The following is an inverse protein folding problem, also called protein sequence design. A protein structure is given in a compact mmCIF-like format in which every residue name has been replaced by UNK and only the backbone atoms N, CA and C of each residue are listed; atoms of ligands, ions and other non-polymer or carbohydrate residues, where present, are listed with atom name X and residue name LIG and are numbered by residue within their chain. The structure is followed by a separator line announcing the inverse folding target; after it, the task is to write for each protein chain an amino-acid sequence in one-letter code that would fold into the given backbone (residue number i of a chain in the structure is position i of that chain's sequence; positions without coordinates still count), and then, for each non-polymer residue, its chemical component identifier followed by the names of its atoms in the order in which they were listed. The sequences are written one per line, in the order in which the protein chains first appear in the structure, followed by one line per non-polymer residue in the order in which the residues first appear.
data_IF_170397814047
#
_entry.id   IF_170397814047
#
_cell.length_a   1.000
_cell.length_b   1.000
_cell.length_c   1.000
_cell.angle_alpha   90.00
_cell.angle_beta   90.00
_cell.angle_gamma   90.00
#
_symmetry.space_group_name_H-M   'P 1'
#
loop_
_entity.id
_entity.type
_entity.pdbx_description
1 polymer ?
#
# COMPACT_ATOMS: atom_id res chain seq x y z
N UNK A 1 -51.36 9.73 -9.54
CA UNK A 1 -50.15 9.35 -10.57
C UNK A 1 -48.69 9.88 -10.61
N UNK A 2 -48.28 11.49 -10.27
CA UNK A 2 -47.34 11.82 -9.91
C UNK A 2 -46.33 10.77 -8.62
N UNK A 3 -47.10 10.24 -7.67
CA UNK A 3 -46.53 9.78 -6.79
C UNK A 3 -45.84 8.49 -7.31
N UNK A 4 -46.52 7.59 -8.42
CA UNK A 4 -46.29 6.28 -8.50
C UNK A 4 -45.02 6.68 -9.90
N UNK A 5 -45.18 7.64 -10.50
CA UNK A 5 -43.93 8.24 -11.32
C UNK A 5 -42.68 8.65 -10.82
N UNK A 6 -42.72 9.10 -9.50
CA UNK A 6 -41.37 9.30 -8.82
C UNK A 6 -41.08 7.97 -8.41
N UNK A 7 -42.11 6.84 -7.26
CA UNK A 7 -40.98 6.11 -7.16
C UNK A 7 -40.62 4.76 -8.20
N UNK A 8 -41.26 4.74 -9.74
CA UNK A 8 -40.75 4.64 -10.43
C UNK A 8 -39.26 5.17 -11.04
N UNK A 9 -38.88 5.95 -10.81
CA UNK A 9 -38.01 7.01 -11.58
C UNK A 9 -36.87 6.37 -10.53
N UNK A 10 -37.21 6.50 -8.94
CA UNK A 10 -36.01 6.41 -8.09
C UNK A 10 -35.73 5.06 -7.94
N UNK A 11 -36.92 3.79 -8.48
CA UNK A 11 -36.19 2.45 -8.54
C UNK A 11 -35.67 2.16 -10.36
N UNK A 12 -35.81 2.98 -10.84
CA UNK A 12 -34.97 3.33 -12.17
C UNK A 12 -33.13 3.49 -11.95
N UNK A 13 -33.50 4.84 -11.50
CA UNK A 13 -32.42 4.85 -10.64
C UNK A 13 -31.51 3.95 -9.65
N UNK A 14 -31.99 3.68 -8.98
CA UNK A 14 -31.40 2.80 -7.84
C UNK A 14 -30.93 1.11 -8.84
N UNK A 15 -31.88 1.20 -9.75
CA UNK A 15 -31.44 -0.15 -10.25
C UNK A 15 -30.23 -0.07 -11.71
N UNK A 16 -29.63 1.07 -11.89
CA UNK A 16 -28.69 1.75 -12.89
C UNK A 16 -27.50 1.95 -12.11
N UNK A 17 -27.68 2.77 -10.84
CA UNK A 17 -26.16 2.60 -9.92
C UNK A 17 -25.47 1.27 -9.74
N UNK A 18 -26.83 0.41 -8.87
CA UNK A 18 -26.42 -1.25 -8.47
C UNK A 18 -25.25 -1.68 -9.90
N UNK A 19 -26.30 -1.40 -10.87
CA UNK A 19 -25.41 -2.21 -12.42
C UNK A 19 -24.07 -1.45 -12.64
N UNK A 20 -24.09 -0.49 -12.37
CA UNK A 20 -22.24 0.10 -12.61
C UNK A 20 -21.40 -0.24 -11.50
N UNK A 21 -21.91 -0.86 -10.51
CA UNK A 21 -21.61 -1.14 -8.96
C UNK A 21 -20.47 -2.77 -9.50
N UNK A 22 -19.28 -2.61 -10.51
CA UNK A 22 -18.95 -3.84 -10.72
C UNK A 22 -17.87 -3.85 -9.35
N UNK A 23 -18.04 -4.55 -8.57
CA UNK A 23 -17.40 -5.12 -7.46
C UNK A 23 -16.38 -6.04 -7.82
N UNK A 24 -15.14 -5.54 -8.73
CA UNK A 24 -13.36 -6.66 -9.18
C UNK A 24 -13.36 -6.74 -7.85
N UNK A 25 -13.85 -8.12 -7.57
CA UNK A 25 -13.07 -9.16 -6.48
C UNK A 25 -12.31 -9.94 -6.76
N UNK A 26 -10.65 -9.46 -6.95
CA UNK A 26 -9.46 -10.31 -7.57
C UNK A 26 -9.01 -10.99 -6.14
N UNK A 27 -8.93 -12.62 -6.68
CA UNK A 27 -8.69 -13.30 -5.39
C UNK A 27 -7.29 -13.43 -6.05
N UNK A 28 -5.98 -13.56 -5.65
CA UNK A 28 -4.98 -14.14 -6.15
C UNK A 28 -4.02 -14.66 -5.25
N UNK A 29 -3.55 -15.89 -5.94
CA UNK A 29 -2.45 -16.34 -4.79
C UNK A 29 -1.22 -15.62 -5.05
N UNK A 30 -0.31 -15.80 -4.17
CA UNK A 30 1.25 -15.14 -4.30
C UNK A 30 2.20 -16.43 -3.49
N UNK A 31 2.98 -16.13 -4.61
CA UNK A 31 4.13 -17.72 -3.99
C UNK A 31 4.74 -17.19 -2.88
N UNK A 32 4.77 -17.90 -1.70
CA UNK A 32 5.75 -17.50 -0.61
C UNK A 32 7.47 -18.06 -0.71
N UNK A 33 8.02 -17.39 -0.33
CA UNK A 33 9.47 -16.75 -0.53
C UNK A 33 10.32 -17.15 1.19
N UNK A 34 11.74 -17.37 0.99
CA UNK A 34 12.31 -17.31 2.72
C UNK A 34 13.67 -17.08 2.62
N UNK A 35 13.64 -16.00 3.35
CA UNK A 35 15.02 -15.58 3.14
C UNK A 35 16.09 -16.14 3.98
N UNK A 36 17.33 -15.78 4.34
CA UNK A 36 18.15 -16.29 4.82
C UNK A 36 18.24 -16.87 5.84
N UNK A 37 17.46 -16.52 6.40
CA UNK A 37 17.47 -16.90 8.03
C UNK A 37 16.32 -18.08 8.07
N UNK A 38 15.53 -18.18 7.19
CA UNK A 38 14.35 -18.89 7.03
C UNK A 38 12.91 -18.44 7.62
N UNK A 39 13.18 -16.78 7.16
CA UNK A 39 11.79 -16.59 7.75
C UNK A 39 10.90 -16.33 6.54
N UNK A 40 9.34 -16.46 6.91
CA UNK A 40 9.03 -16.80 5.15
C UNK A 40 8.45 -15.37 5.16
N UNK A 41 8.37 -15.01 3.65
CA UNK A 41 7.66 -13.58 3.50
C UNK A 41 6.93 -13.97 2.00
N UNK A 42 6.24 -12.60 1.29
CA UNK A 42 5.72 -12.83 0.24
C UNK A 42 6.30 -11.47 -0.57
N UNK A 43 6.36 -11.61 -1.76
CA UNK A 43 6.78 -10.72 -2.76
C UNK A 43 5.03 -10.06 -3.45
N UNK A 44 4.83 -8.91 -3.18
CA UNK A 44 3.66 -8.07 -3.66
C UNK A 44 3.83 -6.90 -4.36
N UNK A 45 3.87 -7.15 -5.84
CA UNK A 45 4.30 -5.45 -6.36
C UNK A 45 5.56 -4.60 -6.36
N UNK A 46 6.52 -5.85 -5.59
CA UNK A 46 7.83 -5.59 -5.41
C UNK A 46 8.23 -4.80 -3.61
N UNK A 47 7.10 -4.74 -2.98
CA UNK A 47 7.19 -5.13 -1.62
C UNK A 47 7.03 -6.36 -0.94
N UNK A 48 8.16 -6.65 0.12
CA UNK A 48 8.30 -7.99 0.57
C UNK A 48 7.59 -7.52 2.30
N UNK A 49 6.92 -8.66 2.20
CA UNK A 49 5.30 -8.52 3.09
C UNK A 49 5.84 -10.00 4.27
N UNK A 50 6.01 -9.65 5.62
CA UNK A 50 6.49 -10.53 6.33
C UNK A 50 5.32 -10.27 7.49
N UNK A 51 5.34 -11.68 8.52
CA UNK A 51 4.33 -11.69 9.76
C UNK A 51 5.53 -12.31 10.70
N UNK A 52 5.83 -11.88 11.60
CA UNK A 52 6.37 -12.62 12.40
C UNK A 52 5.69 -13.32 13.75
N UNK A 53 6.07 -13.90 14.42
CA UNK A 53 6.14 -15.11 15.58
C UNK A 53 5.39 -13.92 16.76
N UNK A 54 5.88 -12.75 16.80
CA UNK A 54 5.01 -12.23 17.71
C UNK A 54 4.35 -10.95 17.07
N UNK A 55 3.38 -11.11 15.57
CA UNK A 55 2.08 -10.45 15.41
C UNK A 55 2.95 -8.81 14.60
N UNK A 56 4.39 -8.76 14.13
CA UNK A 56 4.58 -7.77 13.85
C UNK A 56 4.82 -8.21 12.34
N UNK A 57 3.96 -7.26 11.56
CA UNK A 57 4.32 -6.91 10.53
C UNK A 57 5.12 -5.83 9.33
N UNK A 58 6.09 -6.81 8.86
CA UNK A 58 6.90 -5.56 8.50
C UNK A 58 6.64 -6.10 6.87
N UNK A 59 6.65 -4.41 6.43
CA UNK A 59 6.55 -4.38 4.77
C UNK A 59 7.96 -3.33 4.47
N UNK A 60 8.34 -4.13 3.79
CA UNK A 60 9.57 -3.66 2.91
C UNK A 60 9.56 -3.19 1.48
N UNK A 61 10.06 -2.25 0.66
CA UNK A 61 10.14 -1.73 -0.45
C UNK A 61 11.71 -1.30 -0.32
N UNK A 62 11.97 -1.05 -1.89
CA UNK A 62 13.65 -0.23 -2.26
C UNK A 62 14.01 0.77 -1.57
N UNK A 63 13.15 1.81 -0.66
CA UNK A 63 13.69 3.00 0.16
C UNK A 63 12.96 2.83 1.41
N UNK A 64 11.88 2.44 1.87
CA UNK A 64 11.42 2.47 3.00
C UNK A 64 11.59 0.49 3.50
N UNK A 65 11.36 0.74 5.29
CA UNK A 65 10.95 -0.85 6.00
C UNK A 65 9.96 -0.03 7.02
N UNK A 66 8.62 -0.04 6.52
CA UNK A 66 7.18 -0.27 7.39
C UNK A 66 7.23 -1.37 8.58
N UNK A 67 7.09 -1.36 9.64
CA UNK A 67 7.11 -1.79 10.70
C UNK A 67 6.04 -1.71 11.60
N UNK A 68 4.64 -2.49 11.73
CA UNK A 68 3.35 -2.65 12.82
C UNK A 68 3.07 -3.40 13.38
N UNK A 69 3.05 -3.55 14.67
CA UNK A 69 2.08 -4.76 15.81
C UNK A 69 1.01 -4.48 15.14
N UNK A 70 0.82 -5.88 14.90
CA UNK A 70 -1.09 -6.41 14.65
C UNK A 70 -1.05 -7.70 15.78
N UNK A 71 -0.40 -7.07 17.64
CA UNK A 71 -1.05 -7.79 18.15
C UNK A 71 -2.42 -8.20 18.47
N UNK A 72 -2.99 -8.78 19.06
CA UNK A 72 -4.61 -8.97 19.54
C UNK A 72 -4.92 -8.20 20.33
N UNK A 73 -6.25 -7.33 20.04
CA UNK A 73 -7.10 -6.55 20.30
C UNK A 73 -7.15 -7.24 21.81
N UNK A 74 -6.83 -5.93 22.60
CA UNK A 74 -7.70 -5.57 24.12
C UNK A 74 -8.69 -6.23 24.16
N UNK A 75 -9.76 -6.31 25.82
CA UNK A 75 -11.14 -6.11 25.76
C UNK A 75 -11.47 -4.80 25.60
N UNK A 76 -10.64 -3.78 26.31
CA UNK A 76 -11.13 -2.22 26.08
C UNK A 76 -11.47 -1.67 24.14
N UNK A 77 -10.57 -1.98 23.69
CA UNK A 77 -10.40 -1.85 22.20
C UNK A 77 -11.54 -2.94 21.26
N UNK A 78 -11.95 -3.94 22.18
CA UNK A 78 -12.99 -4.66 21.14
C UNK A 78 -14.09 -4.07 21.71
N UNK A 79 -14.57 -3.70 23.39
CA UNK A 79 -15.69 -3.06 23.71
C UNK A 79 -15.84 -1.76 22.72
N UNK A 80 -14.86 -1.28 22.59
CA UNK A 80 -15.16 0.38 22.24
C UNK A 80 -15.22 0.56 20.40
N UNK A 81 -14.53 -0.81 20.10
CA UNK A 81 -14.47 -1.42 18.79
C UNK A 81 -13.80 0.24 17.29
N UNK A 82 -12.36 0.44 18.84
CA UNK A 82 -11.51 1.46 18.51
C UNK A 82 -10.01 1.25 19.01
N UNK A 83 -8.86 1.94 18.76
CA UNK A 83 -7.68 1.66 19.57
C UNK A 83 -6.40 2.12 18.30
N UNK A 84 -5.34 2.03 18.86
CA UNK A 84 -4.36 2.73 17.82
C UNK A 84 -3.25 1.64 18.19
N UNK A 85 -2.39 1.54 16.92
CA UNK A 85 -1.19 0.56 17.14
C UNK A 85 0.23 1.23 16.79
N UNK A 86 1.17 0.78 17.63
CA UNK A 86 2.58 1.80 17.34
C UNK A 86 3.23 0.89 15.94
N UNK A 87 3.72 1.78 15.16
CA UNK A 87 4.35 1.54 13.72
C UNK A 87 5.64 2.37 13.93
N UNK A 88 6.27 2.14 13.08
CA UNK A 88 7.67 2.73 12.58
C UNK A 88 7.97 2.84 10.96
N UNK A 89 8.51 4.06 10.42
CA UNK A 89 9.04 3.56 9.19
C UNK A 89 10.04 4.00 9.03
N UNK A 90 10.99 3.15 8.44
CA UNK A 90 12.43 4.18 8.18
C UNK A 90 12.90 3.64 6.51
N UNK A 91 13.49 4.92 6.56
CA UNK A 91 13.56 5.55 4.71
C UNK A 91 15.06 6.16 4.90
N UNK A 92 15.46 5.48 3.48
CA UNK A 92 16.59 5.55 2.80
C UNK A 92 16.24 7.07 2.73
N UNK A 93 17.23 7.96 2.40
CA UNK A 93 17.16 9.58 1.79
C UNK A 93 17.17 9.16 0.40
N UNK A 94 16.80 9.86 0.26
CA UNK A 94 16.15 10.31 -1.23
C UNK A 94 17.88 11.02 -2.14
N UNK A 95 18.79 10.11 -2.40
CA UNK A 95 19.95 11.39 -2.82
C UNK A 95 19.42 11.91 -3.99
N UNK A 96 18.76 13.64 -3.82
CA UNK A 96 18.46 14.06 -4.66
C UNK A 96 19.24 14.26 -5.67
N UNK A 97 19.67 13.34 -6.93
CA UNK A 97 20.24 14.22 -7.95
C UNK A 97 19.92 15.23 -8.91
N UNK A 98 20.22 16.37 -8.12
CA UNK A 98 19.92 17.53 -8.61
C UNK A 98 21.04 17.87 -9.62
N UNK A 99 20.31 17.71 -11.16
CA UNK A 99 20.70 18.18 -12.27
C UNK A 99 21.55 19.58 -12.28
N UNK A 100 23.09 19.26 -12.16
CA UNK A 100 24.02 20.52 -12.75
C UNK A 100 24.35 20.19 -14.09
N UNK A 101 23.25 20.47 -14.73
CA UNK A 101 23.31 21.12 -16.28
C UNK A 101 24.18 22.20 -16.70
N UNK A 102 25.51 22.21 -16.20
CA UNK A 102 26.08 23.23 -16.83
C UNK A 102 26.31 23.06 -18.36
N UNK A 103 25.65 24.63 -18.00
CA UNK A 103 25.38 25.53 -19.75
C UNK A 103 27.02 25.36 -20.09
N UNK A 104 28.20 24.74 -20.48
CA UNK A 104 29.20 25.26 -21.37
C UNK A 104 28.87 25.91 -22.70
N UNK A 105 28.63 27.44 -22.11
CA UNK A 105 29.56 28.38 -23.41
C UNK A 105 30.88 27.95 -23.34
N UNK A 106 31.86 27.43 -23.91
CA UNK A 106 33.03 27.11 -24.65
C UNK A 106 33.04 25.93 -24.68
N UNK A 107 32.94 24.88 -26.01
CA UNK A 107 33.23 23.83 -26.09
C UNK A 107 34.82 23.52 -25.70
N UNK A 108 35.31 23.36 -24.40
CA UNK A 108 36.66 21.84 -24.40
C UNK A 108 36.54 20.61 -23.85
N UNK A 109 36.22 19.21 -24.43
CA UNK A 109 36.63 18.50 -24.04
C UNK A 109 37.63 17.96 -23.61
N UNK A 110 37.38 17.61 -21.96
CA UNK A 110 38.45 16.81 -20.68
C UNK A 110 38.42 15.83 -19.90
N UNK A 111 38.55 14.65 -21.12
CA UNK A 111 38.18 13.05 -19.95
C UNK A 111 39.59 13.11 -19.17
N UNK A 112 39.00 12.87 -17.96
CA UNK A 112 39.95 12.28 -17.10
C UNK A 112 39.48 10.82 -16.65
N UNK A 113 40.32 9.82 -16.29
CA UNK A 113 39.74 8.83 -15.88
C UNK A 113 39.87 8.65 -14.76
#
# INVERSE_FOLDING_TARGET
MISHMFKLYIAVVILFTLSIMKIESATFAVPIEFDETGQMYVNVDGMDISLDSNRILKMKNRHCTTTISLASPSEVEIATRNGYREGSSLCRPVQSSQSQEAINEDGITTTRM
#
